data_IF_703725084989
#
_entry.id   IF_703725084989
#
_cell.length_a   1.000
_cell.length_b   1.000
_cell.length_c   1.000
_cell.angle_alpha   90.00
_cell.angle_beta   90.00
_cell.angle_gamma   90.00
#
_symmetry.space_group_name_H-M   'P 1'
#
loop_
_entity.id
_entity.type
_entity.pdbx_description
1 polymer ?
#
# COMPACT_ATOMS: atom_id res chain seq x y z
N UNK A 1 -11.94 -4.71 -11.00
CA UNK A 1 -11.61 -5.05 -9.81
C UNK A 1 -10.58 -4.31 -9.84
N UNK A 2 -10.22 -2.86 -8.99
CA UNK A 2 -8.80 -2.55 -8.84
C UNK A 2 -8.70 -2.85 -7.00
N UNK A 3 -7.99 -3.33 -6.73
CA UNK A 3 -6.97 -3.68 -5.13
C UNK A 3 -6.09 -2.63 -4.89
N UNK A 4 -6.20 -2.27 -3.87
CA UNK A 4 -5.00 -1.97 -2.94
C UNK A 4 -4.15 -2.78 -2.48
N UNK A 5 -3.08 -2.51 -2.55
CA UNK A 5 -1.17 -3.32 -1.86
C UNK A 5 -0.99 -2.31 -0.93
N UNK A 6 -0.19 -2.71 0.26
CA UNK A 6 1.29 -2.46 0.51
C UNK A 6 2.41 -3.23 -0.09
N UNK A 7 3.07 -2.83 -0.82
CA UNK A 7 4.05 -2.84 -1.88
C UNK A 7 5.04 -2.75 -0.89
N UNK A 8 6.26 -4.09 -0.63
CA UNK A 8 7.43 -3.34 -0.13
C UNK A 8 8.27 -2.69 -0.85
N UNK A 9 8.90 -1.35 -0.28
CA UNK A 9 9.93 -0.78 -0.63
C UNK A 9 11.34 -1.45 -0.71
N UNK A 10 11.86 -1.56 -1.94
CA UNK A 10 13.28 -1.94 -1.95
C UNK A 10 14.10 -0.99 -2.56
N UNK A 11 15.79 -1.25 -2.36
CA UNK A 11 16.71 -1.04 -2.82
C UNK A 11 17.01 -1.32 -4.72
N UNK A 12 17.62 -0.23 -5.66
CA UNK A 12 17.80 -0.64 -6.68
C UNK A 12 18.84 0.05 -7.19
N UNK A 13 19.53 -0.58 -8.23
CA UNK A 13 20.45 0.30 -8.49
C UNK A 13 20.13 0.33 -10.10
N UNK A 14 20.23 1.50 -10.16
CA UNK A 14 19.66 2.24 -11.41
C UNK A 14 21.11 1.90 -12.68
N UNK A 15 21.94 2.39 -12.16
CA UNK A 15 23.30 2.84 -12.47
C UNK A 15 24.21 2.38 -11.59
N UNK A 16 25.80 1.78 -12.23
CA UNK A 16 26.41 0.84 -11.25
C UNK A 16 26.83 2.36 -10.56
N UNK A 17 26.48 1.54 -9.83
CA UNK A 17 27.04 2.20 -7.94
C UNK A 17 26.23 3.52 -7.52
N UNK A 18 24.82 3.52 -8.19
CA UNK A 18 23.94 5.01 -7.54
C UNK A 18 22.47 4.00 -7.22
N UNK A 19 22.06 4.04 -5.93
CA UNK A 19 21.55 3.14 -5.19
C UNK A 19 20.08 4.02 -5.13
N UNK A 20 18.72 3.79 -6.04
CA UNK A 20 17.43 4.40 -5.65
C UNK A 20 16.74 3.78 -4.95
N UNK A 21 15.89 4.15 -4.71
CA UNK A 21 14.42 3.31 -3.91
C UNK A 21 12.86 3.12 -4.45
N UNK A 22 12.23 2.14 -5.15
CA UNK A 22 11.42 1.51 -5.61
C UNK A 22 10.03 1.09 -4.81
N UNK A 23 8.91 1.39 -5.29
CA UNK A 23 7.79 0.36 -4.68
C UNK A 23 7.98 -1.08 -5.45
N UNK A 24 7.94 -2.20 -4.41
CA UNK A 24 7.54 -3.69 -5.07
C UNK A 24 7.10 -3.88 -6.49
N UNK A 25 5.78 -3.07 -6.65
CA UNK A 25 4.98 -2.78 -7.90
C UNK A 25 5.60 -2.44 -9.15
N UNK A 26 6.61 -1.27 -9.04
CA UNK A 26 7.72 -0.77 -9.99
C UNK A 26 8.42 -1.80 -10.74
N UNK A 27 8.89 -3.18 -9.95
CA UNK A 27 9.41 -4.28 -10.48
C UNK A 27 9.43 -5.15 -11.65
N UNK A 28 7.54 -5.16 -11.80
CA UNK A 28 6.37 -6.03 -12.52
C UNK A 28 6.59 -5.30 -13.93
N UNK A 29 7.05 -5.62 -15.15
CA UNK A 29 7.04 -5.60 -16.05
C UNK A 29 5.43 -4.98 -16.84
N UNK A 30 4.82 -4.03 -17.60
CA UNK A 30 3.39 -3.77 -18.24
C UNK A 30 2.10 -3.79 -16.63
N UNK A 31 2.72 -3.93 -15.39
CA UNK A 31 1.86 -3.59 -14.13
C UNK A 31 1.22 -2.10 -14.22
N UNK A 32 -0.05 -2.19 -14.50
CA UNK A 32 -1.23 -1.07 -14.47
C UNK A 32 -1.30 -1.02 -12.96
N UNK A 33 -0.42 0.06 -11.96
CA UNK A 33 -0.70 0.58 -10.89
C UNK A 33 -0.36 2.11 -10.65
N UNK A 34 -1.25 2.59 -9.80
CA UNK A 34 -1.09 4.11 -9.36
C UNK A 34 -0.28 3.68 -7.85
N UNK A 35 0.93 4.71 -7.84
CA UNK A 35 1.79 4.50 -6.44
C UNK A 35 2.02 5.41 -5.75
N UNK A 36 1.30 5.32 -4.14
CA UNK A 36 1.60 6.17 -3.38
C UNK A 36 3.30 6.37 -3.22
N UNK A 37 3.55 7.67 -2.62
CA UNK A 37 4.95 8.47 -2.17
C UNK A 37 5.91 7.58 -1.33
N UNK A 38 6.98 8.03 -1.59
CA UNK A 38 7.80 7.15 -0.73
C UNK A 38 8.48 8.09 0.35
N UNK A 39 8.02 8.04 1.21
CA UNK A 39 8.82 9.13 2.15
C UNK A 39 10.20 8.81 2.53
N UNK A 40 11.31 9.84 2.08
CA UNK A 40 12.35 9.73 2.58
C UNK A 40 13.20 10.80 3.52
N UNK A 41 14.01 10.24 4.58
CA UNK A 41 14.77 10.70 5.13
C UNK A 41 14.94 12.09 4.73
N UNK A 42 15.25 12.90 4.75
CA UNK A 42 16.21 14.08 3.82
C UNK A 42 17.30 13.83 4.12
N UNK A 43 18.44 13.35 5.53
CA UNK A 43 19.70 13.41 5.84
C UNK A 43 20.37 11.79 5.08
N UNK A 44 19.78 11.18 5.17
CA UNK A 44 20.03 9.70 4.74
C UNK A 44 19.74 9.36 3.10
N UNK A 45 18.72 10.03 2.85
CA UNK A 45 17.94 9.56 1.53
C UNK A 45 17.38 8.36 1.96
N UNK A 46 17.46 7.53 2.92
CA UNK A 46 16.59 6.73 3.09
C UNK A 46 14.92 6.10 3.09
N UNK A 47 14.49 5.58 2.64
CA UNK A 47 12.73 5.37 3.41
C UNK A 47 12.81 5.15 4.62
N UNK A 48 11.74 6.05 5.26
CA UNK A 48 11.09 6.16 6.56
C UNK A 48 10.80 4.70 6.82
N UNK A 49 9.32 4.16 5.87
CA UNK A 49 8.96 3.29 5.32
C UNK A 49 9.54 2.17 5.17
N UNK A 50 9.03 1.05 5.54
CA UNK A 50 9.28 -0.17 4.54
C UNK A 50 8.37 -0.58 3.80
N UNK A 51 7.24 -0.04 3.35
CA UNK A 51 5.93 0.09 1.93
C UNK A 51 5.27 1.21 1.55
N UNK A 52 5.05 0.93 0.23
CA UNK A 52 4.43 2.28 -0.21
C UNK A 52 2.52 1.62 -0.10
N UNK A 53 1.59 2.47 0.39
CA UNK A 53 0.16 2.03 -0.96
C UNK A 53 0.20 1.82 -2.42
N UNK A 54 -0.15 1.22 -2.87
CA UNK A 54 -0.06 0.72 -4.25
C UNK A 54 -1.67 0.65 -5.03
N UNK A 55 -2.27 1.05 -5.89
CA UNK A 55 -3.59 0.66 -6.14
C UNK A 55 -3.68 0.01 -7.80
N UNK A 56 -3.76 -1.33 -7.51
CA UNK A 56 -3.42 -2.24 -8.60
C UNK A 56 -4.68 -2.56 -9.58
N UNK A 57 -4.72 -2.82 -10.99
CA UNK A 57 -5.82 -2.83 -11.95
C UNK A 57 -6.27 -4.51 -11.97
N UNK A 58 -7.38 -4.73 -12.04
CA UNK A 58 -8.31 -5.70 -11.82
C UNK A 58 -7.08 -7.49 -12.62
N UNK A 59 -6.86 -7.09 -14.18
CA UNK A 59 -6.13 -8.22 -14.62
C UNK A 59 -4.37 -8.31 -14.39
N UNK A 60 -4.10 -7.36 -13.22
CA UNK A 60 -2.36 -7.92 -12.71
C UNK A 60 -2.52 -8.46 -11.76
N UNK A 61 -3.48 -8.54 -11.03
CA UNK A 61 -3.43 -9.12 -9.18
C UNK A 61 -2.83 -10.50 -9.56
N UNK A 62 -3.16 -11.61 -10.66
CA UNK A 62 -2.20 -12.75 -10.80
C UNK A 62 -0.99 -12.38 -10.86
N UNK A 63 -0.67 -11.57 -10.91
CA UNK A 63 1.41 -11.46 -11.12
C UNK A 63 1.59 -11.47 -9.68
N UNK A 64 0.68 -10.91 -8.67
CA UNK A 64 1.09 -10.22 -7.41
C UNK A 64 1.12 -11.57 -6.62
N UNK A 65 -0.13 -12.17 -6.93
CA UNK A 65 -0.94 -13.51 -5.76
C UNK A 65 0.23 -13.56 -5.25
N UNK A 66 1.32 -14.21 -5.92
CA UNK A 66 2.69 -15.17 -5.23
C UNK A 66 3.72 -14.46 -4.28
N UNK A 67 3.75 -13.37 -4.71
CA UNK A 67 4.69 -12.45 -4.31
C UNK A 67 4.72 -12.14 -2.63
N UNK A 68 5.79 -12.18 -1.74
CA UNK A 68 5.48 -12.01 -0.15
C UNK A 68 5.54 -10.33 -0.08
N UNK A 69 5.70 -9.60 -0.98
CA UNK A 69 6.23 -8.10 -0.70
C UNK A 69 5.11 -7.20 -1.24
N UNK A 70 4.21 -8.14 -1.91
CA UNK A 70 3.34 -7.74 -2.16
C UNK A 70 1.88 -7.40 -1.69
N UNK A 71 1.38 -7.24 -0.39
CA UNK A 71 0.73 -7.24 0.46
C UNK A 71 -0.57 -7.13 0.36
N UNK A 72 -1.66 -8.06 0.30
CA UNK A 72 -2.92 -7.52 -0.28
C UNK A 72 -4.06 -6.81 0.78
N UNK A 73 -4.19 -5.80 0.43
CA UNK A 73 -5.57 -5.15 1.05
C UNK A 73 -6.69 -6.09 0.88
N UNK A 74 -8.01 -5.50 2.09
CA UNK A 74 -9.23 -6.17 1.45
C UNK A 74 -9.86 -5.69 0.94
N UNK A 75 -10.61 -6.51 0.02
CA UNK A 75 -11.32 -6.03 -1.21
C UNK A 75 -12.70 -5.36 -0.68
N UNK A 76 -12.36 -4.70 -0.54
CA UNK A 76 -13.74 -4.11 0.20
C UNK A 76 -13.86 -2.08 -0.28
N UNK A 77 -15.31 -1.93 -0.92
CA UNK A 77 -15.51 -0.71 -0.67
C UNK A 77 -15.37 0.41 -0.02
N UNK A 78 -14.49 2.04 -1.05
CA UNK A 78 -13.67 2.81 0.67
C UNK A 78 -14.91 3.34 1.08
N UNK A 79 -16.44 3.69 0.70
CA UNK A 79 -17.44 3.86 1.81
C UNK A 79 -18.11 2.57 2.76
N UNK A 80 -17.56 1.27 3.21
CA UNK A 80 -17.96 0.35 3.60
C UNK A 80 -17.37 0.45 5.10
N UNK A 81 -18.58 0.79 6.16
CA UNK A 81 -18.08 0.49 7.46
C UNK A 81 -16.90 -0.42 8.08
N UNK A 82 -16.15 -0.05 8.51
CA UNK A 82 -15.37 -1.29 9.11
C UNK A 82 -15.63 -2.55 9.81
N UNK A 83 -17.18 -2.21 10.59
CA UNK A 83 -18.00 -2.94 11.55
C UNK A 83 -18.87 -4.01 10.42
N UNK A 84 -18.85 -3.81 9.51
CA UNK A 84 -19.48 -4.60 8.24
C UNK A 84 -18.55 -5.29 7.40
N UNK A 85 -17.17 -4.98 8.10
CA UNK A 85 -15.79 -5.98 7.21
C UNK A 85 -16.29 -7.20 7.73
N UNK A 86 -15.83 -8.56 7.56
CA UNK A 86 -16.36 -10.05 8.06
C UNK A 86 -14.75 -9.87 9.13
N UNK A 87 -14.79 -10.43 10.13
CA UNK A 87 -14.23 -10.15 11.47
C UNK A 87 -12.74 -10.97 10.91
N UNK A 88 -12.79 -12.39 10.17
CA UNK A 88 -11.45 -13.25 9.69
C UNK A 88 -10.98 -11.64 8.34
N UNK A 89 -10.97 -11.18 7.94
CA UNK A 89 -10.49 -10.13 6.80
C UNK A 89 -10.26 -9.29 7.70
N UNK A 90 -10.32 -8.52 8.78
CA UNK A 90 -10.01 -7.37 9.27
C UNK A 90 -8.93 -7.97 10.36
N UNK A 91 -8.44 -9.33 10.74
CA UNK A 91 -7.67 -10.06 11.40
C UNK A 91 -6.54 -9.61 10.57
N UNK A 92 -6.91 -10.81 8.92
CA UNK A 92 -5.73 -10.18 8.50
C UNK A 92 -5.31 -8.95 7.87
N UNK A 93 -5.48 -8.12 7.89
CA UNK A 93 -5.44 -7.09 7.46
C UNK A 93 -4.30 -6.33 9.07
N UNK A 94 -5.26 -6.58 10.21
CA UNK A 94 -4.04 -6.38 10.86
C UNK A 94 -3.17 -6.71 11.13
N UNK A 95 -3.17 -7.99 10.74
CA UNK A 95 -1.95 -9.12 10.79
C UNK A 95 -0.52 -8.24 9.86
N UNK A 96 -1.16 -8.37 8.78
CA UNK A 96 -0.44 -7.56 7.90
C UNK A 96 0.28 -6.07 8.33
N UNK A 97 -0.18 -5.56 8.81
CA UNK A 97 -0.12 -4.44 9.53
C UNK A 97 1.21 -4.15 10.63
N UNK A 98 0.83 -5.55 11.28
CA UNK A 98 1.79 -5.81 12.91
C UNK A 98 3.00 -6.05 12.37
N UNK A 99 2.81 -7.28 10.92
CA UNK A 99 3.75 -7.77 10.49
C UNK A 99 5.27 -6.65 9.83
N UNK A 100 4.61 -5.59 9.27
CA UNK A 100 4.83 -4.24 8.40
C UNK A 100 5.23 -3.24 9.50
N UNK A 101 5.21 -3.56 10.74
CA UNK A 101 5.77 -2.94 11.89
C UNK A 101 4.46 -1.12 12.30
N UNK A 102 3.39 -1.82 11.24
CA UNK A 102 2.55 -0.34 11.45
C UNK A 102 1.71 -0.66 12.74
N UNK A 103 1.25 0.87 13.10
CA UNK A 103 0.13 1.13 13.99
C UNK A 103 -1.26 0.52 13.50
N UNK A 104 -1.96 -0.06 14.44
CA UNK A 104 -2.78 -0.34 13.91
C UNK A 104 -4.30 0.17 14.84
N UNK A 105 -4.19 1.07 15.52
CA UNK A 105 -4.88 1.85 16.54
C UNK A 105 -6.47 2.75 15.71
N UNK A 106 -5.81 2.72 14.68
CA UNK A 106 -6.55 3.73 13.73
C UNK A 106 -7.63 2.69 13.24
N UNK A 107 -7.58 1.23 13.08
CA UNK A 107 -8.45 0.88 12.65
C UNK A 107 -9.80 0.46 13.89
N UNK A 108 -10.79 1.27 13.67
CA UNK A 108 -11.56 1.54 14.35
C UNK A 108 -12.98 1.43 13.48
N UNK A 109 -14.03 0.27 14.49
CA UNK A 109 -15.16 -0.44 14.10
C UNK A 109 -16.61 0.62 13.21
N UNK A 110 -16.13 1.81 13.97
CA UNK A 110 -16.95 3.41 13.54
C UNK A 110 -16.31 3.61 12.35
N UNK A 111 -15.52 3.62 11.66
CA UNK A 111 -14.71 4.17 10.64
C UNK A 111 -14.82 3.39 9.51
N UNK A 112 -14.64 4.19 8.15
CA UNK A 112 -15.49 3.82 6.96
C UNK A 112 -13.65 3.34 6.58
N UNK A 113 -13.79 2.14 5.50
CA UNK A 113 -12.39 1.64 4.99
C UNK A 113 -11.80 2.98 4.24
N UNK A 114 -12.39 3.75 3.71
CA UNK A 114 -11.37 4.63 3.43
C UNK A 114 -10.60 5.57 4.34
N UNK A 115 -10.92 5.84 5.43
CA UNK A 115 -10.37 5.99 6.83
C UNK A 115 -9.14 5.31 7.14
N UNK A 116 -8.76 3.92 6.57
CA UNK A 116 -8.02 3.26 6.56
C UNK A 116 -7.34 3.32 5.68
N UNK A 117 -7.37 3.38 4.12
CA UNK A 117 -6.84 3.78 3.78
C UNK A 117 -6.09 5.10 3.00
N UNK A 118 -6.63 5.67 3.48
CA UNK A 118 -6.18 7.40 4.25
C UNK A 118 -5.16 7.48 5.33
N UNK A 119 -5.10 6.68 6.06
CA UNK A 119 -4.05 6.61 7.62
C UNK A 119 -3.06 5.67 6.82
N UNK A 120 -3.20 4.83 5.88
CA UNK A 120 -2.21 4.15 5.44
C UNK A 120 -1.43 4.52 4.25
N UNK A 121 -1.73 5.84 3.36
CA UNK A 121 -1.37 6.55 2.61
C UNK A 121 -0.64 8.11 3.24
N UNK A 122 -0.97 8.37 4.47
CA UNK A 122 -0.78 9.35 5.34
C UNK A 122 0.84 9.02 5.78
N UNK A 123 1.04 7.96 6.18
CA UNK A 123 2.20 7.34 6.30
C UNK A 123 3.72 7.43 5.53
N UNK A 124 3.29 7.81 4.38
CA UNK A 124 4.43 8.66 3.43
C UNK A 124 4.38 9.59 2.77
N UNK A 125 2.90 10.15 2.94
CA UNK A 125 2.13 11.52 2.12
C UNK A 125 1.24 12.05 2.92
N UNK A 126 1.45 13.13 3.90
CA UNK A 126 0.62 13.71 5.18
C UNK A 126 -0.54 14.28 4.14
N UNK A 127 -0.25 14.97 3.30
CA UNK A 127 -1.29 15.28 2.24
C UNK A 127 -2.12 14.16 1.14
N UNK A 128 -1.78 12.88 1.77
CA UNK A 128 -3.03 11.94 0.76
C UNK A 128 -4.08 11.95 1.11
N UNK A 129 -4.86 12.13 -0.63
CA UNK A 129 -6.08 12.29 -0.65
C UNK A 129 -6.86 10.73 -1.58
N UNK A 130 -7.76 10.08 -1.19
CA UNK A 130 -8.51 8.74 -1.56
C UNK A 130 -8.79 8.87 -2.82
N UNK A 131 -9.37 10.24 -2.51
CA UNK A 131 -10.33 10.41 -3.97
C UNK A 131 -9.41 10.97 -4.53
N UNK A 132 -8.31 11.05 -4.85
CA UNK A 132 -7.30 11.52 -6.24
C UNK A 132 -6.38 10.02 -6.41
N UNK A 133 -6.64 9.38 -5.45
CA UNK A 133 -5.50 7.92 -5.77
C UNK A 133 -6.10 7.12 -6.54
N UNK A 134 -6.24 6.90 -7.73
CA UNK A 134 -6.57 6.27 -8.55
C UNK A 134 -5.75 5.80 -9.90
N UNK A 135 -5.94 4.45 -10.33
CA UNK A 135 -5.52 4.07 -11.74
C UNK A 135 -6.46 4.33 -12.41
N UNK A 136 -6.18 5.33 -13.59
CA UNK A 136 -6.78 5.60 -14.41
C UNK A 136 -6.04 4.88 -16.03
N UNK A 137 -6.66 4.38 -16.71
CA UNK A 137 -6.61 3.42 -18.17
C UNK A 137 -5.52 4.40 -18.98
#
# INVERSE_FOLDING_TARGET
MKRYYLAEIEEYEWEPGAIGYRCRASAYPGLLFDGGEILTDPVTGKPTNRFALVLVKAKDHALLINDPKMNPLPMVDLDVKMSSVHTPTKNALIATLKRLGLATEFISNTDGYREVIRALGRVNNPDFDENKFDVNE
#
